data_IF_254240706569
#
_entry.id   IF_254240706569
#
_cell.length_a   1.000
_cell.length_b   1.000
_cell.length_c   1.000
_cell.angle_alpha   90.00
_cell.angle_beta   90.00
_cell.angle_gamma   90.00
#
_symmetry.space_group_name_H-M   'P 1'
#
loop_
_entity.id
_entity.type
_entity.pdbx_description
1 polymer ?
2 non-polymer ?
3 non-polymer ?
4 non-polymer ?
5 non-polymer ?
6 non-polymer ?
7 water ?
#
# COMPACT_ATOMS: atom_id res chain seq x y z
N UNK A 13 -11.50 18.83 16.13
CA UNK A 13 -12.20 18.38 14.93
C UNK A 13 -11.72 16.99 14.52
N UNK A 14 -12.66 16.06 14.39
CA UNK A 14 -12.30 14.69 14.04
C UNK A 14 -12.18 14.53 12.52
N UNK A 15 -11.48 13.48 12.13
CA UNK A 15 -11.27 13.20 10.71
C UNK A 15 -12.58 12.78 10.06
N UNK A 16 -12.86 13.34 8.89
CA UNK A 16 -14.05 13.01 8.12
C UNK A 16 -13.64 12.04 7.02
N UNK A 17 -14.08 10.78 7.06
CA UNK A 17 -13.65 9.80 6.05
C UNK A 17 -14.11 10.21 4.66
N UNK A 18 -13.22 10.15 3.68
CA UNK A 18 -13.62 10.45 2.29
C UNK A 18 -14.61 9.41 1.79
N UNK A 19 -15.30 9.68 0.68
CA UNK A 19 -16.24 8.69 0.15
C UNK A 19 -15.53 7.43 -0.28
N UNK A 20 -16.28 6.33 -0.30
CA UNK A 20 -15.72 5.02 -0.61
C UNK A 20 -15.48 4.89 -2.12
N UNK A 21 -14.35 4.29 -2.46
CA UNK A 21 -14.03 3.97 -3.85
C UNK A 21 -14.87 2.79 -4.30
N UNK A 22 -14.97 2.54 -5.61
CA UNK A 22 -15.79 1.43 -6.08
C UNK A 22 -15.21 0.08 -5.70
N UNK A 23 -16.10 -0.85 -5.38
CA UNK A 23 -15.74 -2.24 -5.10
C UNK A 23 -16.48 -3.14 -6.07
N UNK A 24 -15.74 -4.05 -6.71
CA UNK A 24 -16.29 -4.95 -7.69
C UNK A 24 -16.22 -6.38 -7.17
N UNK A 25 -17.30 -7.14 -7.40
CA UNK A 25 -17.39 -8.55 -7.02
C UNK A 25 -17.66 -9.34 -8.29
N UNK A 26 -16.64 -9.58 -9.11
CA UNK A 26 -16.86 -10.21 -10.41
C UNK A 26 -17.29 -11.66 -10.27
N UNK A 27 -18.12 -12.10 -11.21
CA UNK A 27 -18.50 -13.50 -11.29
C UNK A 27 -17.32 -14.31 -11.81
N UNK A 28 -17.50 -15.63 -11.83
CA UNK A 28 -16.44 -16.51 -12.33
C UNK A 28 -16.15 -16.23 -13.81
N UNK A 29 -17.18 -15.89 -14.58
CA UNK A 29 -16.97 -15.58 -15.99
C UNK A 29 -16.18 -14.29 -16.17
N UNK A 30 -16.54 -13.25 -15.41
CA UNK A 30 -15.82 -11.98 -15.49
C UNK A 30 -14.42 -12.07 -14.90
N UNK A 31 -14.18 -13.02 -14.00
CA UNK A 31 -12.88 -13.22 -13.36
C UNK A 31 -11.91 -14.01 -14.23
N UNK A 32 -12.24 -14.23 -15.50
CA UNK A 32 -11.43 -15.13 -16.33
C UNK A 32 -10.06 -14.55 -16.63
N UNK A 33 -9.96 -13.23 -16.84
CA UNK A 33 -8.66 -12.61 -17.04
C UNK A 33 -8.70 -11.16 -16.56
N UNK A 34 -7.67 -10.70 -15.85
CA UNK A 34 -7.75 -9.38 -15.22
C UNK A 34 -7.71 -8.21 -16.19
N UNK A 35 -6.90 -8.30 -17.24
CA UNK A 35 -6.73 -7.16 -18.14
C UNK A 35 -8.03 -6.80 -18.84
N UNK A 36 -8.81 -7.80 -19.25
CA UNK A 36 -10.11 -7.52 -19.85
C UNK A 36 -11.07 -6.93 -18.83
N UNK A 37 -11.01 -7.41 -17.59
CA UNK A 37 -11.92 -6.92 -16.55
C UNK A 37 -11.57 -5.49 -16.17
N UNK A 38 -10.28 -5.20 -15.97
CA UNK A 38 -9.86 -3.85 -15.62
C UNK A 38 -10.20 -2.87 -16.75
N UNK A 39 -10.08 -3.32 -17.99
CA UNK A 39 -10.42 -2.47 -19.12
C UNK A 39 -11.89 -2.16 -19.21
N UNK A 40 -12.74 -3.06 -18.72
CA UNK A 40 -14.18 -2.81 -18.76
C UNK A 40 -14.64 -1.90 -17.63
N UNK A 41 -14.03 -2.04 -16.43
CA UNK A 41 -14.41 -1.21 -15.29
C UNK A 41 -13.74 0.15 -15.30
N UNK A 42 -12.85 0.41 -16.25
CA UNK A 42 -12.09 1.66 -16.23
C UNK A 42 -12.91 2.94 -16.35
N UNK A 43 -14.04 3.00 -17.09
CA UNK A 43 -14.79 4.26 -17.12
C UNK A 43 -15.20 4.77 -15.74
N UNK A 44 -15.45 3.87 -14.79
CA UNK A 44 -15.79 4.28 -13.44
C UNK A 44 -14.55 4.38 -12.54
N UNK A 45 -13.68 3.37 -12.59
CA UNK A 45 -12.56 3.31 -11.65
C UNK A 45 -11.52 4.38 -11.92
N UNK A 46 -11.33 4.77 -13.18
CA UNK A 46 -10.37 5.83 -13.48
C UNK A 46 -10.84 7.19 -12.98
N UNK A 47 -12.14 7.35 -12.72
CA UNK A 47 -12.66 8.58 -12.13
C UNK A 47 -12.50 8.62 -10.63
N UNK A 48 -12.08 7.51 -10.00
CA UNK A 48 -11.82 7.47 -8.57
C UNK A 48 -10.36 7.18 -8.24
N UNK A 49 -9.52 6.91 -9.25
CA UNK A 49 -8.11 6.63 -9.01
C UNK A 49 -7.81 5.23 -8.55
N UNK A 50 -8.53 4.73 -7.54
CA UNK A 50 -8.35 3.39 -7.04
C UNK A 50 -9.70 2.66 -7.05
N UNK A 51 -9.63 1.34 -7.04
CA UNK A 51 -10.82 0.51 -6.90
C UNK A 51 -10.43 -0.80 -6.22
N UNK A 52 -11.42 -1.46 -5.65
CA UNK A 52 -11.23 -2.71 -4.93
C UNK A 52 -11.94 -3.83 -5.66
N UNK A 53 -11.30 -4.99 -5.74
CA UNK A 53 -11.84 -6.15 -6.45
C UNK A 53 -11.87 -7.33 -5.48
N UNK A 54 -13.06 -7.88 -5.26
CA UNK A 54 -13.21 -9.05 -4.41
C UNK A 54 -13.35 -10.29 -5.28
N UNK A 55 -12.40 -11.22 -5.24
CA UNK A 55 -12.49 -12.43 -6.05
C UNK A 55 -13.68 -13.28 -5.61
N UNK A 56 -14.09 -14.25 -6.42
CA UNK A 56 -15.16 -15.16 -5.99
C UNK A 56 -14.82 -15.85 -4.68
N UNK A 57 -15.86 -16.27 -3.97
CA UNK A 57 -15.69 -16.77 -2.60
C UNK A 57 -14.77 -17.97 -2.55
N UNK A 58 -14.82 -18.83 -3.57
CA UNK A 58 -14.01 -20.04 -3.57
C UNK A 58 -12.59 -19.82 -4.06
N UNK A 59 -12.24 -18.61 -4.50
CA UNK A 59 -10.88 -18.30 -4.95
C UNK A 59 -10.04 -17.95 -3.74
N UNK A 60 -9.33 -18.94 -3.21
CA UNK A 60 -8.51 -18.77 -2.01
C UNK A 60 -7.13 -19.36 -2.28
N UNK A 61 -6.17 -18.55 -2.73
CA UNK A 61 -4.84 -19.07 -2.99
C UNK A 61 -4.12 -19.35 -1.68
N UNK A 62 -3.19 -20.30 -1.67
CA UNK A 62 -2.37 -20.53 -0.48
C UNK A 62 -1.33 -19.43 -0.33
N UNK A 63 -0.70 -19.42 0.85
CA UNK A 63 0.42 -18.52 1.12
C UNK A 63 1.70 -19.32 0.90
N UNK A 64 2.48 -18.93 -0.12
CA UNK A 64 3.59 -19.74 -0.61
C UNK A 64 4.95 -19.13 -0.30
N UNK A 65 5.04 -18.23 0.69
CA UNK A 65 6.33 -17.71 1.09
C UNK A 65 7.06 -18.70 1.99
N UNK A 66 8.38 -18.65 1.95
CA UNK A 66 9.22 -19.49 2.80
C UNK A 66 9.24 -18.87 4.19
N UNK A 67 8.32 -19.34 5.04
CA UNK A 67 8.14 -18.73 6.36
C UNK A 67 9.29 -19.09 7.29
N UNK A 68 9.87 -20.28 7.15
CA UNK A 68 10.90 -20.73 8.09
C UNK A 68 12.14 -19.85 8.03
N UNK A 69 12.39 -19.20 6.89
CA UNK A 69 13.56 -18.36 6.72
C UNK A 69 13.23 -16.89 6.52
N UNK A 70 11.96 -16.51 6.56
CA UNK A 70 11.56 -15.13 6.25
C UNK A 70 12.07 -14.19 7.34
N UNK A 71 12.93 -13.26 6.96
CA UNK A 71 13.46 -12.26 7.87
C UNK A 71 13.67 -10.96 7.10
N UNK A 72 13.55 -9.84 7.82
CA UNK A 72 13.62 -8.54 7.19
C UNK A 72 13.97 -7.49 8.23
N UNK A 73 14.40 -6.33 7.74
CA UNK A 73 14.76 -5.19 8.58
C UNK A 73 13.84 -4.03 8.21
N UNK A 74 12.71 -3.88 8.92
CA UNK A 74 11.74 -2.86 8.53
C UNK A 74 12.23 -1.45 8.85
N UNK A 75 11.81 -0.51 8.01
CA UNK A 75 12.21 0.87 8.20
C UNK A 75 11.42 1.50 9.35
N UNK A 76 12.05 2.45 10.02
CA UNK A 76 11.46 3.14 11.17
C UNK A 76 10.74 4.38 10.68
N UNK A 77 9.51 4.58 11.15
CA UNK A 77 8.66 5.67 10.68
C UNK A 77 8.30 6.58 11.85
N UNK A 78 8.75 7.83 11.79
CA UNK A 78 8.33 8.87 12.73
C UNK A 78 7.12 9.55 12.10
N UNK A 79 5.92 9.23 12.63
CA UNK A 79 4.69 9.62 11.95
C UNK A 79 4.50 11.13 11.88
N UNK A 80 5.02 11.87 12.87
CA UNK A 80 4.85 13.32 12.92
C UNK A 80 6.11 14.08 12.50
N UNK A 81 6.91 13.50 11.60
CA UNK A 81 8.19 14.12 11.26
C UNK A 81 8.00 15.44 10.55
N UNK A 82 6.95 15.56 9.73
CA UNK A 82 6.70 16.83 9.03
C UNK A 82 6.26 17.91 10.00
N UNK A 83 5.31 17.59 10.88
CA UNK A 83 4.85 18.56 11.86
C UNK A 83 5.94 18.93 12.85
N UNK A 84 6.88 18.00 13.10
CA UNK A 84 7.98 18.28 14.02
C UNK A 84 8.94 19.32 13.47
N UNK A 85 8.92 19.57 12.16
CA UNK A 85 9.81 20.58 11.57
C UNK A 85 9.50 21.99 12.07
N UNK A 86 8.33 22.19 12.68
CA UNK A 86 7.94 23.50 13.20
C UNK A 86 8.43 23.74 14.62
N UNK A 87 9.22 22.82 15.18
CA UNK A 87 9.73 22.97 16.53
C UNK A 87 10.80 24.05 16.60
N UNK A 90 15.53 21.78 16.72
CA UNK A 90 16.26 20.50 16.67
C UNK A 90 16.45 19.90 18.06
N UNK A 91 15.82 18.76 18.32
CA UNK A 91 15.95 18.11 19.60
C UNK A 91 17.36 17.56 19.78
N UNK A 92 17.70 17.29 21.04
CA UNK A 92 19.04 16.79 21.36
C UNK A 92 19.27 15.43 20.72
N UNK A 93 20.39 15.30 20.01
CA UNK A 93 20.78 14.06 19.35
C UNK A 93 19.75 13.60 18.33
N UNK A 94 19.27 14.54 17.51
CA UNK A 94 18.32 14.18 16.46
C UNK A 94 18.99 13.30 15.41
N UNK A 95 18.22 12.36 14.87
CA UNK A 95 18.73 11.38 13.94
C UNK A 95 19.11 10.06 14.57
N UNK A 96 19.17 9.99 15.90
CA UNK A 96 19.50 8.77 16.63
C UNK A 96 18.31 8.26 17.43
N UNK A 97 17.09 8.48 16.93
CA UNK A 97 15.90 8.12 17.69
C UNK A 97 15.77 6.61 17.85
N UNK A 98 15.92 5.86 16.76
CA UNK A 98 15.73 4.41 16.80
C UNK A 98 16.36 3.80 15.58
N UNK A 99 17.22 2.80 15.78
CA UNK A 99 17.88 2.10 14.69
C UNK A 99 17.01 0.95 14.19
N UNK A 100 17.25 0.57 12.95
CA UNK A 100 16.54 -0.55 12.33
C UNK A 100 17.09 -1.86 12.85
N UNK A 101 16.21 -2.83 13.08
CA UNK A 101 16.58 -4.14 13.57
C UNK A 101 15.95 -5.21 12.67
N UNK A 102 16.41 -6.44 12.83
CA UNK A 102 15.90 -7.56 12.06
C UNK A 102 14.80 -8.28 12.82
N UNK A 103 13.73 -8.61 12.12
CA UNK A 103 12.63 -9.40 12.67
C UNK A 103 12.45 -10.65 11.83
N UNK A 104 11.83 -11.66 12.44
CA UNK A 104 11.22 -12.73 11.67
C UNK A 104 9.76 -12.38 11.43
N UNK A 105 9.10 -13.18 10.59
CA UNK A 105 7.68 -12.97 10.36
C UNK A 105 6.89 -13.13 11.64
N UNK A 106 7.31 -14.06 12.50
CA UNK A 106 6.62 -14.28 13.77
C UNK A 106 6.93 -13.16 14.76
N UNK A 107 8.21 -12.82 14.93
CA UNK A 107 8.58 -11.81 15.92
C UNK A 107 8.04 -10.44 15.57
N UNK A 108 7.92 -10.12 14.27
CA UNK A 108 7.31 -8.86 13.87
C UNK A 108 5.82 -8.85 14.21
N UNK A 109 5.13 -9.97 13.99
CA UNK A 109 3.72 -10.03 14.32
C UNK A 109 3.46 -9.93 15.81
N UNK A 110 4.33 -10.54 16.63
CA UNK A 110 4.19 -10.41 18.07
C UNK A 110 4.37 -8.97 18.51
N UNK A 111 5.37 -8.28 17.95
CA UNK A 111 5.56 -6.87 18.25
C UNK A 111 4.37 -6.04 17.76
N UNK A 112 3.87 -6.36 16.57
CA UNK A 112 2.79 -5.56 15.99
C UNK A 112 1.50 -5.69 16.80
N UNK A 113 1.14 -6.92 17.17
CA UNK A 113 -0.09 -7.12 17.94
C UNK A 113 0.04 -6.52 19.34
N UNK A 114 1.22 -6.66 19.96
CA UNK A 114 1.42 -6.08 21.28
C UNK A 114 1.32 -4.56 21.23
N UNK A 115 1.86 -3.95 20.18
CA UNK A 115 1.79 -2.49 20.06
C UNK A 115 0.35 -2.01 19.94
N UNK A 116 -0.42 -2.63 19.05
CA UNK A 116 -1.79 -2.17 18.81
C UNK A 116 -2.67 -2.40 20.02
N UNK A 117 -2.57 -3.58 20.64
CA UNK A 117 -3.41 -3.88 21.80
C UNK A 117 -3.04 -2.97 22.98
N UNK A 118 -1.76 -2.67 23.15
CA UNK A 118 -1.35 -1.77 24.22
C UNK A 118 -1.78 -0.34 23.92
N UNK A 119 -1.71 0.07 22.65
CA UNK A 119 -2.04 1.45 22.30
C UNK A 119 -3.52 1.75 22.52
N UNK A 120 -4.40 0.84 22.11
CA UNK A 120 -5.83 1.06 22.21
C UNK A 120 -6.45 0.43 23.46
N UNK A 121 -5.69 -0.35 24.21
CA UNK A 121 -6.20 -1.03 25.41
C UNK A 121 -7.38 -1.95 25.07
N UNK A 122 -7.30 -2.59 23.91
CA UNK A 122 -8.35 -3.47 23.41
C UNK A 122 -7.68 -4.63 22.69
N UNK A 123 -8.37 -5.76 22.55
CA UNK A 123 -7.89 -6.80 21.63
C UNK A 123 -7.82 -6.23 20.21
N UNK A 124 -6.82 -6.69 19.46
CA UNK A 124 -6.51 -6.08 18.17
C UNK A 124 -7.70 -6.18 17.21
N UNK A 125 -8.44 -7.29 17.27
CA UNK A 125 -9.55 -7.50 16.36
C UNK A 125 -10.80 -6.71 16.73
N UNK A 126 -10.81 -6.06 17.89
CA UNK A 126 -11.97 -5.28 18.34
C UNK A 126 -11.86 -3.80 18.04
N UNK A 127 -10.69 -3.32 17.61
CA UNK A 127 -10.51 -1.91 17.30
C UNK A 127 -11.16 -1.60 15.96
N UNK A 128 -12.15 -0.72 15.90
CA UNK A 128 -12.79 -0.41 14.63
C UNK A 128 -11.83 0.27 13.67
N UNK A 129 -12.02 0.01 12.37
CA UNK A 129 -11.17 0.63 11.36
C UNK A 129 -11.30 2.14 11.37
N UNK A 130 -12.49 2.66 11.70
CA UNK A 130 -12.67 4.11 11.79
C UNK A 130 -11.87 4.71 12.93
N UNK A 131 -11.64 3.95 14.00
CA UNK A 131 -10.89 4.48 15.14
C UNK A 131 -9.40 4.58 14.82
N UNK A 132 -8.84 3.54 14.20
CA UNK A 132 -7.43 3.60 13.79
C UNK A 132 -7.23 4.74 12.80
N UNK A 133 -8.18 4.92 11.89
CA UNK A 133 -8.07 5.99 10.91
C UNK A 133 -8.11 7.36 11.58
N UNK A 134 -9.04 7.56 12.50
CA UNK A 134 -9.14 8.84 13.20
C UNK A 134 -7.88 9.11 14.03
N UNK A 135 -7.36 8.09 14.70
CA UNK A 135 -6.18 8.28 15.54
C UNK A 135 -4.92 8.47 14.70
N UNK A 136 -4.84 7.80 13.55
CA UNK A 136 -3.66 7.95 12.69
C UNK A 136 -3.49 9.41 12.25
N UNK A 137 -4.56 10.03 11.78
CA UNK A 137 -4.47 11.41 11.30
C UNK A 137 -4.32 12.41 12.44
N UNK A 138 -4.72 12.04 13.67
CA UNK A 138 -4.42 12.89 14.81
C UNK A 138 -2.93 12.82 15.17
N UNK A 139 -2.34 11.63 15.09
CA UNK A 139 -0.94 11.46 15.44
C UNK A 139 -0.01 12.14 14.43
N UNK A 140 -0.41 12.18 13.16
CA UNK A 140 0.46 12.76 12.14
C UNK A 140 0.65 14.26 12.37
N UNK A 141 -0.37 14.94 12.87
CA UNK A 141 -0.31 16.38 13.12
C UNK A 141 -0.09 16.72 14.58
N UNK A 142 0.23 15.73 15.42
CA UNK A 142 0.43 15.96 16.84
C UNK A 142 1.90 16.19 17.15
N UNK A 143 2.19 17.28 17.85
CA UNK A 143 3.52 17.52 18.39
C UNK A 143 3.62 17.21 19.88
N UNK A 144 2.49 16.89 20.53
CA UNK A 144 2.49 16.49 21.93
C UNK A 144 2.90 15.04 22.13
N UNK A 145 2.75 14.22 21.10
CA UNK A 145 2.98 12.78 21.20
C UNK A 145 3.82 12.34 20.00
N UNK A 146 4.84 11.53 20.28
CA UNK A 146 5.76 11.04 19.26
C UNK A 146 5.57 9.53 19.15
N UNK A 147 4.87 9.10 18.10
CA UNK A 147 4.59 7.69 17.87
C UNK A 147 5.53 7.19 16.77
N UNK A 148 6.19 6.07 17.01
CA UNK A 148 7.15 5.49 16.09
C UNK A 148 6.73 4.06 15.80
N UNK A 149 6.62 3.71 14.52
CA UNK A 149 6.27 2.37 14.08
C UNK A 149 7.29 1.90 13.05
N UNK A 150 7.13 0.65 12.62
CA UNK A 150 8.04 0.04 11.64
C UNK A 150 7.23 -0.54 10.49
N UNK A 151 7.87 -0.61 9.33
CA UNK A 151 7.21 -0.94 8.07
C UNK A 151 8.12 -1.88 7.30
N UNK A 152 7.73 -3.16 7.21
CA UNK A 152 8.53 -4.13 6.46
C UNK A 152 8.28 -4.01 4.96
N UNK A 153 8.79 -2.96 4.35
CA UNK A 153 8.48 -2.63 2.97
C UNK A 153 9.63 -2.99 2.05
N UNK A 154 9.32 -3.07 0.76
CA UNK A 154 10.31 -3.28 -0.31
C UNK A 154 11.07 -4.59 -0.13
N UNK A 155 10.35 -5.65 0.23
CA UNK A 155 10.91 -7.00 0.28
C UNK A 155 10.63 -7.65 -1.07
N UNK A 156 11.68 -7.91 -1.83
CA UNK A 156 11.52 -8.51 -3.15
C UNK A 156 10.97 -9.93 -3.03
N UNK A 157 10.09 -10.27 -3.97
CA UNK A 157 9.59 -11.64 -4.05
C UNK A 157 10.69 -12.64 -4.38
N UNK A 158 11.85 -12.18 -4.82
CA UNK A 158 12.97 -13.09 -5.09
C UNK A 158 13.69 -13.53 -3.83
N UNK A 159 13.50 -12.82 -2.71
CA UNK A 159 14.24 -13.14 -1.49
C UNK A 159 13.72 -14.44 -0.88
N UNK A 160 12.42 -14.54 -0.63
CA UNK A 160 11.84 -15.72 0.02
C UNK A 160 10.69 -16.31 -0.79
N UNK A 161 10.54 -15.93 -2.06
CA UNK A 161 9.43 -16.38 -2.86
C UNK A 161 8.23 -15.44 -2.77
N UNK A 162 7.38 -15.53 -3.79
CA UNK A 162 6.16 -14.74 -3.80
C UNK A 162 5.15 -15.33 -2.83
N UNK A 163 4.18 -14.49 -2.42
CA UNK A 163 3.09 -14.98 -1.61
C UNK A 163 2.20 -15.97 -2.36
N UNK A 164 2.15 -15.86 -3.69
CA UNK A 164 1.45 -16.75 -4.59
C UNK A 164 2.34 -17.93 -4.95
N UNK A 165 1.74 -19.10 -5.20
CA UNK A 165 2.55 -20.23 -5.71
C UNK A 165 3.06 -19.92 -7.10
N UNK A 166 4.31 -20.32 -7.36
CA UNK A 166 4.96 -20.08 -8.64
C UNK A 166 5.62 -21.38 -9.08
N UNK A 167 5.37 -21.78 -10.33
CA UNK A 167 5.93 -23.01 -10.89
C UNK A 167 7.33 -22.76 -11.42
N UNK A 168 8.25 -22.50 -10.49
CA UNK A 168 9.66 -22.34 -10.81
C UNK A 168 10.54 -23.44 -10.22
N UNK A 169 9.94 -24.44 -9.57
CA UNK A 169 10.68 -25.56 -9.03
C UNK A 169 11.36 -25.30 -7.69
N UNK A 170 11.17 -24.13 -7.10
CA UNK A 170 11.83 -23.80 -5.84
C UNK A 170 11.06 -24.28 -4.62
N UNK A 171 9.73 -24.38 -4.72
CA UNK A 171 8.90 -24.77 -3.60
C UNK A 171 7.81 -25.72 -4.08
N UNK A 172 7.41 -26.64 -3.20
CA UNK A 172 6.42 -27.64 -3.56
C UNK A 172 5.06 -26.99 -3.78
N UNK A 173 4.37 -27.42 -4.83
CA UNK A 173 3.03 -26.96 -5.16
C UNK A 173 2.10 -28.15 -5.17
N UNK A 174 1.08 -28.12 -4.32
CA UNK A 174 0.09 -29.18 -4.28
C UNK A 174 -0.79 -29.13 -5.54
N UNK A 175 -1.40 -30.26 -5.90
CA UNK A 175 -2.25 -30.25 -7.11
C UNK A 175 -3.39 -29.25 -7.06
N UNK A 176 -4.02 -29.08 -5.89
CA UNK A 176 -5.11 -28.11 -5.77
C UNK A 176 -4.62 -26.67 -5.76
N UNK A 177 -3.31 -26.45 -5.64
CA UNK A 177 -2.74 -25.11 -5.67
C UNK A 177 -2.24 -24.70 -7.05
N UNK A 178 -2.22 -25.63 -8.01
CA UNK A 178 -1.65 -25.33 -9.32
C UNK A 178 -2.48 -24.29 -10.08
N UNK A 179 -3.80 -24.27 -9.87
CA UNK A 179 -4.62 -23.28 -10.54
C UNK A 179 -4.26 -21.86 -10.13
N UNK A 180 -3.76 -21.69 -8.90
CA UNK A 180 -3.34 -20.36 -8.44
C UNK A 180 -1.97 -20.00 -8.96
N UNK A 181 -1.12 -20.99 -9.24
CA UNK A 181 0.17 -20.70 -9.87
C UNK A 181 0.02 -20.32 -11.33
N UNK A 182 -1.07 -20.73 -11.97
CA UNK A 182 -1.31 -20.43 -13.37
C UNK A 182 -2.36 -19.34 -13.57
N UNK A 183 -2.94 -18.82 -12.50
CA UNK A 183 -4.01 -17.84 -12.62
C UNK A 183 -3.48 -16.51 -13.14
N UNK A 184 -4.30 -15.84 -13.96
CA UNK A 184 -3.96 -14.51 -14.41
C UNK A 184 -3.97 -13.46 -13.31
N UNK A 185 -4.65 -13.75 -12.21
CA UNK A 185 -4.65 -12.85 -11.05
C UNK A 185 -3.46 -13.08 -10.12
N UNK A 186 -2.68 -14.13 -10.36
CA UNK A 186 -1.39 -14.26 -9.71
C UNK A 186 -0.50 -13.11 -10.15
N UNK A 187 -0.02 -12.33 -9.19
CA UNK A 187 0.74 -11.12 -9.52
C UNK A 187 2.01 -11.42 -10.30
N UNK A 188 2.52 -12.64 -10.22
CA UNK A 188 3.68 -13.03 -11.03
C UNK A 188 3.32 -13.29 -12.48
N UNK A 189 2.04 -13.35 -12.81
CA UNK A 189 1.59 -13.61 -14.18
C UNK A 189 1.01 -12.37 -14.85
N UNK A 190 1.25 -11.19 -14.29
CA UNK A 190 0.78 -9.94 -14.89
C UNK A 190 1.79 -9.47 -15.94
N UNK A 191 1.32 -8.88 -17.03
CA UNK A 191 2.25 -8.34 -18.03
C UNK A 191 2.94 -7.09 -17.50
N UNK A 192 4.26 -7.03 -17.70
CA UNK A 192 5.07 -5.97 -17.10
C UNK A 192 5.96 -5.28 -18.12
N UNK A 193 6.00 -5.80 -19.35
CA UNK A 193 6.92 -5.32 -20.37
C UNK A 193 6.26 -4.18 -21.15
N UNK A 194 6.77 -2.96 -20.97
CA UNK A 194 6.25 -1.81 -21.70
C UNK A 194 6.82 -1.78 -23.11
N UNK A 195 5.97 -1.39 -24.06
CA UNK A 195 6.38 -1.34 -25.46
C UNK A 195 7.16 -0.07 -25.74
N UNK A 196 8.26 -0.21 -26.49
CA UNK A 196 9.10 0.92 -26.86
C UNK A 196 10.05 0.45 -27.95
N UNK A 197 10.64 1.44 -28.64
CA UNK A 197 11.64 1.11 -29.66
C UNK A 197 12.92 0.61 -29.01
N UNK A 198 13.26 1.13 -27.83
CA UNK A 198 14.46 0.67 -27.13
C UNK A 198 14.37 -0.81 -26.77
N UNK A 199 13.17 -1.29 -26.45
CA UNK A 199 12.98 -2.70 -26.13
C UNK A 199 13.34 -3.61 -27.30
N UNK A 200 13.30 -3.10 -28.52
CA UNK A 200 13.72 -3.85 -29.69
C UNK A 200 15.19 -3.64 -30.02
N UNK A 201 15.88 -2.76 -29.32
CA UNK A 201 17.29 -2.48 -29.57
C UNK A 201 18.17 -3.12 -28.51
N UNK A 202 17.79 -3.05 -27.25
CA UNK A 202 18.58 -3.66 -26.18
C UNK A 202 18.57 -5.18 -26.32
N UNK A 203 19.73 -5.78 -26.09
CA UNK A 203 19.86 -7.23 -26.19
C UNK A 203 19.83 -7.88 -24.81
N UNK A 208 11.55 -7.57 -16.65
CA UNK A 208 12.33 -8.16 -15.57
C UNK A 208 11.75 -7.78 -14.21
N UNK A 209 10.64 -7.04 -14.23
CA UNK A 209 10.02 -6.58 -13.00
C UNK A 209 9.32 -7.73 -12.29
N UNK A 210 9.40 -7.74 -10.96
CA UNK A 210 8.80 -8.78 -10.14
C UNK A 210 8.00 -8.11 -9.03
N UNK A 211 7.04 -8.82 -8.44
CA UNK A 211 6.28 -8.24 -7.33
C UNK A 211 7.14 -7.99 -6.11
N UNK A 212 6.67 -7.08 -5.27
CA UNK A 212 7.34 -6.73 -4.02
C UNK A 212 6.38 -6.95 -2.86
N UNK A 213 6.95 -7.30 -1.70
CA UNK A 213 6.19 -7.67 -0.52
C UNK A 213 6.26 -6.58 0.53
N UNK A 214 5.18 -6.44 1.30
CA UNK A 214 5.06 -5.40 2.32
C UNK A 214 4.42 -6.00 3.56
N UNK A 215 5.17 -6.02 4.66
CA UNK A 215 4.68 -6.52 5.94
C UNK A 215 4.36 -5.31 6.80
N UNK A 216 3.09 -5.15 7.16
CA UNK A 216 2.67 -3.96 7.87
C UNK A 216 2.29 -4.18 9.32
N UNK A 217 2.25 -3.09 10.08
CA UNK A 217 1.71 -3.06 11.43
C UNK A 217 0.80 -1.85 11.54
N UNK A 218 0.15 -1.71 12.70
CA UNK A 218 -0.74 -0.58 12.92
C UNK A 218 0.05 0.72 12.80
N UNK A 219 -0.46 1.63 11.97
CA UNK A 219 0.04 2.98 11.69
C UNK A 219 1.17 3.03 10.65
N UNK A 220 1.76 1.90 10.26
CA UNK A 220 2.73 1.92 9.15
C UNK A 220 2.03 2.45 7.90
N UNK A 221 2.68 3.37 7.21
CA UNK A 221 2.02 4.13 6.16
C UNK A 221 2.96 4.36 4.98
N UNK A 222 2.35 4.65 3.83
CA UNK A 222 3.07 5.03 2.61
C UNK A 222 2.52 6.36 2.12
N UNK A 223 3.40 7.20 1.59
CA UNK A 223 3.07 8.59 1.29
C UNK A 223 2.29 8.70 -0.03
N UNK A 224 1.77 9.90 -0.26
CA UNK A 224 1.12 10.21 -1.53
C UNK A 224 2.14 10.16 -2.66
N UNK A 225 1.86 9.34 -3.66
CA UNK A 225 2.80 9.19 -4.78
C UNK A 225 2.06 8.58 -5.96
N UNK A 226 2.73 8.64 -7.12
CA UNK A 226 2.31 7.93 -8.32
C UNK A 226 3.42 6.96 -8.70
N UNK A 227 3.06 5.96 -9.49
CA UNK A 227 4.03 4.95 -9.89
C UNK A 227 4.94 5.49 -10.99
N UNK A 228 6.09 4.85 -11.14
CA UNK A 228 7.02 5.22 -12.19
C UNK A 228 6.39 4.99 -13.55
N UNK A 229 6.63 5.93 -14.47
CA UNK A 229 6.07 5.89 -15.82
C UNK A 229 4.54 5.93 -15.84
N UNK A 230 3.93 6.47 -14.78
CA UNK A 230 2.47 6.55 -14.65
C UNK A 230 1.83 5.17 -14.78
N UNK A 231 2.52 4.15 -14.30
CA UNK A 231 2.07 2.78 -14.54
C UNK A 231 0.87 2.42 -13.66
N UNK A 232 0.08 1.48 -14.16
CA UNK A 232 -0.90 0.80 -13.32
C UNK A 232 -0.18 0.06 -12.20
N UNK A 233 -0.93 -0.29 -11.17
CA UNK A 233 -0.43 -1.18 -10.14
C UNK A 233 -1.59 -1.99 -9.58
N UNK A 234 -1.28 -3.21 -9.16
CA UNK A 234 -2.25 -4.08 -8.50
C UNK A 234 -1.64 -4.55 -7.18
N UNK A 235 -2.48 -4.65 -6.15
CA UNK A 235 -2.03 -4.98 -4.81
C UNK A 235 -2.97 -6.04 -4.24
N UNK A 236 -2.40 -7.09 -3.67
CA UNK A 236 -3.16 -8.18 -3.07
C UNK A 236 -2.75 -8.32 -1.62
N UNK A 237 -3.74 -8.34 -0.72
CA UNK A 237 -3.49 -8.55 0.70
C UNK A 237 -3.63 -10.04 1.00
N UNK A 238 -2.50 -10.71 1.24
CA UNK A 238 -2.52 -12.15 1.45
C UNK A 238 -3.24 -12.52 2.74
N UNK A 239 -2.92 -11.84 3.84
CA UNK A 239 -3.56 -12.09 5.12
C UNK A 239 -3.33 -10.90 6.04
N UNK A 240 -4.04 -10.90 7.16
CA UNK A 240 -3.86 -9.92 8.20
C UNK A 240 -4.99 -8.91 8.25
N UNK A 241 -4.77 -7.87 9.06
CA UNK A 241 -5.73 -6.80 9.23
C UNK A 241 -5.73 -5.88 8.01
N UNK A 242 -6.81 -5.12 7.81
CA UNK A 242 -6.96 -4.38 6.55
C UNK A 242 -5.89 -3.33 6.32
N UNK A 243 -5.75 -2.96 5.05
CA UNK A 243 -4.90 -1.85 4.62
C UNK A 243 -5.82 -0.75 4.12
N UNK A 244 -5.73 0.44 4.71
CA UNK A 244 -6.59 1.55 4.35
C UNK A 244 -5.93 2.37 3.26
N UNK A 245 -6.68 2.68 2.21
CA UNK A 245 -6.18 3.37 1.03
C UNK A 245 -6.87 4.71 0.86
N UNK A 246 -6.17 5.64 0.23
CA UNK A 246 -6.75 6.88 -0.27
C UNK A 246 -6.26 7.09 -1.69
N UNK A 247 -7.15 7.52 -2.57
CA UNK A 247 -6.81 7.66 -3.97
C UNK A 247 -7.36 8.94 -4.55
N UNK A 248 -6.66 9.45 -5.57
CA UNK A 248 -7.07 10.64 -6.29
C UNK A 248 -7.08 10.30 -7.78
N UNK A 249 -8.17 10.60 -8.50
CA UNK A 249 -8.20 10.30 -9.94
C UNK A 249 -7.15 11.09 -10.70
N UNK A 250 -6.74 10.53 -11.85
CA UNK A 250 -5.68 11.13 -12.64
C UNK A 250 -6.02 12.50 -13.17
N UNK A 251 -7.30 12.82 -13.35
CA UNK A 251 -7.68 14.13 -13.86
C UNK A 251 -7.36 15.24 -12.86
N UNK A 252 -7.18 14.91 -11.59
CA UNK A 252 -6.82 15.89 -10.56
C UNK A 252 -5.36 15.79 -10.15
N UNK A 253 -4.52 15.14 -10.96
CA UNK A 253 -3.13 14.90 -10.57
C UNK A 253 -2.37 16.23 -10.44
N UNK A 254 -2.50 17.11 -11.42
CA UNK A 254 -1.80 18.39 -11.34
C UNK A 254 -2.39 19.29 -10.27
N UNK A 255 -3.68 19.13 -9.97
CA UNK A 255 -4.28 19.87 -8.87
C UNK A 255 -3.70 19.43 -7.53
N UNK A 256 -3.52 18.12 -7.34
CA UNK A 256 -2.92 17.62 -6.11
C UNK A 256 -1.48 18.09 -5.97
N UNK A 257 -0.72 18.05 -7.06
CA UNK A 257 0.70 18.43 -6.99
C UNK A 257 0.86 19.89 -6.59
N UNK A 258 -0.02 20.77 -7.07
CA UNK A 258 0.07 22.17 -6.69
C UNK A 258 -0.35 22.38 -5.25
N UNK A 259 -1.40 21.69 -4.80
CA UNK A 259 -1.81 21.79 -3.40
C UNK A 259 -0.75 21.21 -2.48
N UNK A 260 -0.21 20.03 -2.83
CA UNK A 260 0.79 19.40 -2.00
C UNK A 260 2.05 20.25 -1.87
N UNK A 261 2.43 20.95 -2.95
CA UNK A 261 3.59 21.82 -2.89
C UNK A 261 3.33 23.08 -2.10
N UNK A 262 2.08 23.57 -2.13
CA UNK A 262 1.75 24.77 -1.38
C UNK A 262 1.69 24.50 0.13
N UNK A 263 1.32 23.29 0.52
CA UNK A 263 1.18 22.95 1.93
C UNK A 263 2.37 22.19 2.49
N UNK A 264 3.27 21.69 1.64
CA UNK A 264 4.50 21.09 2.12
C UNK A 264 5.39 22.16 2.72
N UNK A 265 6.34 21.77 3.58
CA UNK A 265 7.30 22.74 4.10
C UNK A 265 8.04 23.46 2.97
N UNK A 266 8.34 24.73 3.20
CA UNK A 266 9.00 25.53 2.17
C UNK A 266 10.38 24.97 1.81
N UNK A 267 11.02 24.28 2.75
CA UNK A 267 12.33 23.70 2.47
C UNK A 267 12.27 22.58 1.44
N UNK A 268 11.09 21.98 1.23
CA UNK A 268 10.93 20.89 0.28
C UNK A 268 10.14 21.29 -0.96
N UNK A 269 9.71 22.54 -1.06
CA UNK A 269 8.77 22.93 -2.11
C UNK A 269 9.36 22.78 -3.51
N UNK A 270 10.67 23.00 -3.66
CA UNK A 270 11.33 22.95 -4.96
C UNK A 270 11.98 21.60 -5.24
N UNK A 271 11.79 20.62 -4.37
CA UNK A 271 12.41 19.33 -4.57
C UNK A 271 11.73 18.59 -5.73
N UNK A 272 12.49 17.78 -6.47
CA UNK A 272 11.89 16.99 -7.56
C UNK A 272 10.85 16.02 -7.01
N UNK A 273 9.96 15.58 -7.91
CA UNK A 273 8.85 14.74 -7.51
C UNK A 273 9.32 13.44 -6.88
N UNK A 274 10.35 12.81 -7.46
CA UNK A 274 10.80 11.52 -6.96
C UNK A 274 11.33 11.61 -5.53
N UNK A 275 11.83 12.78 -5.13
CA UNK A 275 12.29 12.98 -3.76
C UNK A 275 11.18 13.54 -2.86
N UNK A 276 10.35 14.43 -3.40
CA UNK A 276 9.25 14.98 -2.61
C UNK A 276 8.29 13.89 -2.14
N UNK A 277 8.08 12.85 -2.96
CA UNK A 277 7.16 11.78 -2.62
C UNK A 277 7.62 10.96 -1.42
N UNK A 278 8.86 11.13 -0.96
CA UNK A 278 9.35 10.36 0.17
C UNK A 278 8.79 10.81 1.51
N UNK A 279 8.16 11.99 1.58
CA UNK A 279 7.72 12.54 2.85
C UNK A 279 6.28 13.04 2.78
N UNK A 280 5.60 12.81 1.65
CA UNK A 280 4.29 13.40 1.40
C UNK A 280 3.17 12.62 2.10
N UNK A 281 3.16 12.74 3.43
CA UNK A 281 2.02 12.32 4.23
C UNK A 281 1.15 13.56 4.46
N UNK A 282 -0.09 13.52 3.97
CA UNK A 282 -0.98 14.66 4.08
C UNK A 282 -2.40 14.18 4.35
N UNK A 283 -3.07 14.86 5.29
CA UNK A 283 -4.44 14.51 5.64
C UNK A 283 -5.34 14.67 4.42
N UNK A 284 -6.14 13.66 4.07
CA UNK A 284 -7.02 13.79 2.90
C UNK A 284 -8.05 14.91 3.03
N UNK A 285 -8.47 15.23 4.26
CA UNK A 285 -9.45 16.31 4.44
C UNK A 285 -8.88 17.64 3.98
N UNK A 286 -7.57 17.86 4.18
CA UNK A 286 -6.95 19.11 3.74
C UNK A 286 -6.92 19.18 2.22
N UNK A 287 -6.66 18.05 1.56
CA UNK A 287 -6.73 18.01 0.10
C UNK A 287 -8.15 18.26 -0.39
N UNK A 288 -9.14 17.63 0.26
CA UNK A 288 -10.53 17.82 -0.14
C UNK A 288 -10.97 19.26 0.06
N UNK A 289 -10.49 19.91 1.12
CA UNK A 289 -10.81 21.32 1.34
C UNK A 289 -10.24 22.21 0.24
N UNK A 290 -9.18 21.77 -0.43
CA UNK A 290 -8.60 22.51 -1.55
C UNK A 290 -9.14 22.06 -2.90
N UNK A 291 -10.25 21.31 -2.92
CA UNK A 291 -10.91 20.95 -4.14
C UNK A 291 -10.45 19.66 -4.79
N UNK A 292 -9.57 18.90 -4.15
CA UNK A 292 -9.04 17.66 -4.70
C UNK A 292 -10.00 16.52 -4.36
N UNK A 293 -10.51 15.78 -5.34
CA UNK A 293 -11.36 14.63 -5.02
C UNK A 293 -10.53 13.48 -4.46
N UNK A 294 -10.98 12.91 -3.36
CA UNK A 294 -10.28 11.82 -2.67
C UNK A 294 -11.30 10.73 -2.36
N UNK A 295 -10.89 9.47 -2.60
CA UNK A 295 -11.69 8.31 -2.26
C UNK A 295 -10.88 7.39 -1.35
N UNK A 296 -11.58 6.59 -0.56
CA UNK A 296 -10.97 5.71 0.43
C UNK A 296 -11.48 4.29 0.26
N UNK A 297 -10.78 3.35 0.89
CA UNK A 297 -11.25 1.98 0.99
C UNK A 297 -10.45 1.26 2.06
N UNK A 298 -11.06 0.22 2.62
CA UNK A 298 -10.38 -0.71 3.52
C UNK A 298 -10.19 -2.02 2.75
N UNK A 299 -8.95 -2.30 2.38
CA UNK A 299 -8.62 -3.53 1.66
C UNK A 299 -8.43 -4.64 2.68
N UNK A 300 -9.33 -5.62 2.67
CA UNK A 300 -9.26 -6.73 3.61
C UNK A 300 -8.51 -7.90 3.00
N UNK A 301 -8.26 -8.91 3.83
CA UNK A 301 -7.49 -10.07 3.40
C UNK A 301 -8.21 -10.78 2.25
N UNK A 302 -7.45 -11.08 1.20
CA UNK A 302 -7.99 -11.74 0.03
C UNK A 302 -8.57 -10.82 -1.02
N UNK A 303 -8.39 -9.51 -0.90
CA UNK A 303 -8.97 -8.54 -1.81
C UNK A 303 -7.87 -7.80 -2.56
N UNK A 304 -8.17 -7.41 -3.79
CA UNK A 304 -7.25 -6.69 -4.65
C UNK A 304 -7.57 -5.19 -4.62
N UNK A 305 -6.53 -4.38 -4.82
CA UNK A 305 -6.67 -2.95 -5.05
C UNK A 305 -5.88 -2.60 -6.31
N UNK A 306 -6.53 -1.92 -7.25
CA UNK A 306 -5.91 -1.50 -8.50
C UNK A 306 -5.79 0.02 -8.47
N UNK A 307 -4.59 0.51 -8.74
CA UNK A 307 -4.35 1.94 -8.92
C UNK A 307 -4.17 2.21 -10.42
N UNK A 308 -4.80 3.26 -10.89
CA UNK A 308 -4.85 3.59 -12.31
C UNK A 308 -3.72 4.55 -12.67
N UNK A 309 -3.43 4.70 -13.96
CA UNK A 309 -2.30 5.56 -14.37
C UNK A 309 -2.43 6.97 -13.83
N UNK A 310 -1.33 7.46 -13.24
CA UNK A 310 -1.24 8.82 -12.71
C UNK A 310 -2.22 9.09 -11.57
N UNK A 311 -2.70 8.03 -10.92
CA UNK A 311 -3.61 8.17 -9.78
C UNK A 311 -2.77 8.23 -8.51
N UNK A 312 -2.71 9.41 -7.89
CA UNK A 312 -2.01 9.56 -6.63
C UNK A 312 -2.71 8.76 -5.55
N UNK A 313 -1.92 8.09 -4.70
CA UNK A 313 -2.49 7.25 -3.67
C UNK A 313 -1.58 7.21 -2.45
N UNK A 314 -2.21 7.00 -1.29
CA UNK A 314 -1.50 6.86 -0.03
C UNK A 314 -2.31 5.93 0.86
N UNK A 315 -1.81 5.69 2.07
CA UNK A 315 -2.55 4.85 2.99
C UNK A 315 -1.71 4.39 4.15
N UNK A 316 -2.35 3.59 5.00
CA UNK A 316 -1.72 3.05 6.20
C UNK A 316 -2.34 1.68 6.48
N UNK A 317 -1.67 0.93 7.35
CA UNK A 317 -2.12 -0.41 7.71
C UNK A 317 -2.83 -0.39 9.06
N UNK A 318 -3.94 -1.13 9.14
CA UNK A 318 -4.69 -1.23 10.39
C UNK A 318 -4.00 -2.12 11.42
N UNK A 319 -3.13 -3.01 10.97
CA UNK A 319 -2.45 -3.90 11.88
C UNK A 319 -1.52 -4.84 11.13
N UNK A 320 -1.15 -5.93 11.80
CA UNK A 320 -0.25 -6.92 11.23
C UNK A 320 -0.88 -7.53 9.97
N UNK A 321 -0.22 -7.33 8.84
CA UNK A 321 -0.72 -7.86 7.57
C UNK A 321 0.45 -8.12 6.62
N UNK A 322 0.12 -8.66 5.45
CA UNK A 322 1.11 -9.05 4.46
C UNK A 322 0.52 -8.78 3.08
N UNK A 323 1.17 -7.91 2.31
CA UNK A 323 0.66 -7.51 1.00
C UNK A 323 1.72 -7.76 -0.07
N UNK A 324 1.25 -7.88 -1.31
CA UNK A 324 2.10 -8.07 -2.48
C UNK A 324 1.62 -7.14 -3.58
N UNK A 325 2.56 -6.48 -4.25
CA UNK A 325 2.22 -5.45 -5.23
C UNK A 325 3.15 -5.55 -6.42
N UNK A 326 2.62 -5.18 -7.60
CA UNK A 326 3.40 -5.17 -8.82
C UNK A 326 2.80 -4.15 -9.78
N UNK A 327 3.64 -3.54 -10.60
CA UNK A 327 3.19 -2.68 -11.68
C UNK A 327 2.95 -3.53 -12.92
N UNK A 328 1.85 -3.24 -13.61
CA UNK A 328 1.52 -3.94 -14.85
C UNK A 328 1.22 -2.94 -15.95
N UNK A 329 1.38 -3.39 -17.19
CA UNK A 329 1.14 -2.58 -18.38
C UNK A 329 -0.07 -3.10 -19.13
N UNK A 330 -0.65 -2.23 -19.95
CA UNK A 330 -1.81 -2.60 -20.74
C UNK A 330 -1.52 -2.48 -22.23
X LIG B 1 1.11 -2.40 -0.01
X LIG B 1 1.92 -1.43 0.09
X LIG B 1 2.30 -1.05 1.23
X LIG B 1 2.43 -0.72 -1.16
X LIG B 1 2.40 0.79 -0.93
X LIG B 1 3.00 1.50 -2.05
X LIG B 1 4.33 1.76 -2.06
X LIG B 1 4.91 2.13 -3.19
X LIG B 1 6.24 2.38 -3.16
X LIG B 1 6.89 2.81 -4.43
X LIG B 1 6.07 3.12 -5.46
X LIG B 1 6.66 3.51 -6.62
X LIG B 1 8.03 3.60 -6.77
X LIG B 1 8.83 3.29 -5.72
X LIG B 1 8.28 2.90 -4.54
X LIG B 1 7.04 2.28 -2.06
X LIG B 1 6.43 1.90 -0.94
X LIG B 1 5.07 1.63 -0.93
X LIG B 1 7.20 1.77 0.18
X LIG B 1 8.65 1.96 0.13
X LIG B 1 9.06 3.44 -0.02
X LIG B 1 8.79 4.34 1.19
X LIG B 1 8.17 3.90 2.37
X LIG B 1 7.72 2.43 2.49
X LIG B 1 6.64 2.06 1.48
X LIG B 1 9.19 5.67 1.12
X LIG B 1 8.99 6.57 2.16
X LIG B 1 8.37 6.13 3.32
X LIG B 1 7.97 4.81 3.42
X LIG C 1 3.90 2.64 -5.15
X LIG D 1 -14.80 12.20 -10.22
X LIG D 1 -13.62 11.93 -10.94
X LIG D 1 -14.48 13.38 -9.28
X LIG D 1 -14.04 14.49 -9.97
X LIG D 1 -15.82 13.65 -8.54
X LIG D 1 -15.60 14.75 -7.71
X LIG E 1 0.16 -17.42 6.66
X LIG E 1 1.06 -17.03 7.65
X LIG E 1 -1.10 -17.94 7.39
X LIG E 1 -2.00 -16.93 7.67
X LIG E 1 -1.69 -19.02 6.43
X LIG E 1 -0.69 -19.97 6.24
X LIG F 1 7.33 5.91 -2.69
X LIG F 1 8.35 6.73 -3.17
X LIG F 1 6.73 6.61 -1.46
X LIG F 1 5.91 7.67 -1.80
X LIG F 1 5.98 5.50 -0.69
X LIG F 1 5.79 5.96 0.61
X LIG G 1 -8.04 -7.25 28.63
X LIG G 1 -7.53 -7.43 29.91
X LIG G 1 -6.88 -6.73 27.75
X LIG G 1 -5.86 -7.66 27.64
X LIG G 1 -7.53 -6.43 26.38
X LIG G 1 -6.51 -5.99 25.54
X LIG H 1 14.55 -5.88 3.26
X LIG H 1 14.13 -5.69 4.58
X LIG H 1 15.28 -7.25 3.22
X LIG H 1 16.15 -7.40 4.29
X LIG H 1 14.15 -8.30 3.22
X LIG H 1 14.76 -9.54 3.10
X LIG I 1 -15.35 -2.19 4.86
X LIG I 1 -15.61 -2.00 3.43
X LIG I 1 -14.79 -0.96 5.41
X LIG I 1 -16.59 -2.50 5.54
X LIG I 1 -14.39 -3.28 5.04
X LIG J 1 8.79 -23.00 4.51
X LIG J 1 8.66 -23.10 3.05
X LIG J 1 9.95 -22.18 4.84
X LIG J 1 7.59 -22.38 5.06
X LIG J 1 8.96 -24.33 5.07
X LIG K 1 20.03 5.51 13.33
X LIG K 1 21.26 6.10 13.85
X LIG K 1 19.76 6.06 12.00
X LIG K 1 18.92 5.83 14.22
X LIG K 1 20.18 4.07 13.23
X LIG L 1 8.16 8.47 7.00
X LIG L 1 8.27 6.99 6.79
X LIG L 1 7.28 9.22 5.60
X LIG L 1 6.94 8.78 8.31
X LIG M 1 4.42 15.46 -5.78
X LIG M 1 5.82 14.92 -5.78
X LIG M 1 3.64 15.11 -4.18
X LIG M 1 4.48 17.26 -5.72
#
# INVERSE_FOLDING_TARGET
HNMAGVGPGGYAAEFVPPPECPVFEPSWEEFTDPLSFIGRIRPLAEKTGICKIRPPKDWQPPFACEVKSFRFTPRVQRLNELEAMTRVRPREAFGFEQAVREYTLQSFGEMADNFKSDYFNMPVHMVPTELVEKEFWRLVSSIEEDVIVEYGADISSKDFGSGFPVKDGRRKILPEEEEYALSGWNLNNMPVLEQSVLAHINVDISGMKVPWLYVGMCFSSFCWHIEDHWSYSINYLHWGEPKTWYGVPSHAAEQLEEVMRELAPELFESQPDLLHQLVTIMNPNVLMEHGVPVYRTNQCAGEFVVTFPRAYHSGFNQGYNFAEAVNFCT
K0I O2 C1 O1 C2 C3 N1 C4 N3 C7 C8 N4 C12 C11 C10 C9 N2 C6 C5 N5 C22 C21 C20 C15 C14 C13 C19 C18 C17 C16
MN MN
GOL C1 O1 C2 O2 C3 O3
GOL C1 O1 C2 O2 C3 O3
GOL C1 O1 C2 O2 C3 O3
GOL C1 O1 C2 O2 C3 O3
GOL C1 O1 C2 O2 C3 O3
SO4 S O1 O2 O3 O4
SO4 S O1 O2 O3 O4
SO4 S O1 O2 O3 O4
DMS S O C1 C2
DMS S O C1 C2
#
